data_IF_862771805757
#
_entry.id   IF_862771805757
#
_cell.length_a   1.000
_cell.length_b   1.000
_cell.length_c   1.000
_cell.angle_alpha   90.00
_cell.angle_beta   90.00
_cell.angle_gamma   90.00
#
_symmetry.space_group_name_H-M   'P 1'
#
loop_
_entity.id
_entity.type
_entity.pdbx_description
1 polymer ?
#
# COMPACT_ATOMS: atom_id res chain seq x y z
N UNK A 1 4.84 -2.09 4.28
CA UNK A 1 3.66 -2.82 4.01
C UNK A 1 4.23 -4.58 3.71
N UNK A 2 5.17 -4.75 3.20
CA UNK A 2 5.23 -6.04 2.55
C UNK A 2 6.16 -6.82 4.14
N UNK A 3 6.82 -6.12 4.55
CA UNK A 3 7.50 -7.06 5.95
C UNK A 3 6.29 -7.49 7.60
N UNK A 4 5.48 -6.20 7.09
CA UNK A 4 4.32 -5.60 8.10
C UNK A 4 3.23 -7.72 7.87
N UNK A 5 2.69 -7.30 6.40
CA UNK A 5 2.21 -8.53 6.38
C UNK A 5 2.85 -10.05 6.36
N UNK A 6 4.64 -9.95 5.97
CA UNK A 6 4.60 -11.06 6.26
C UNK A 6 4.88 -11.66 8.10
N UNK A 7 5.20 -10.42 8.71
CA UNK A 7 4.74 -10.59 10.47
C UNK A 7 3.79 -10.87 11.07
N UNK A 8 2.41 -9.94 10.68
CA UNK A 8 1.16 -10.04 11.44
C UNK A 8 0.42 -10.68 10.73
N UNK A 9 0.37 -11.13 9.48
CA UNK A 9 -0.81 -12.21 8.56
C UNK A 9 -1.27 -13.13 9.38
N UNK A 10 -2.34 -13.10 9.50
CA UNK A 10 -3.52 -14.30 10.17
C UNK A 10 -4.18 -15.38 9.30
N UNK A 11 -4.03 -16.80 9.24
CA UNK A 11 -4.80 -17.12 8.35
C UNK A 11 -6.06 -17.05 8.07
N UNK A 12 -7.16 -17.13 7.20
CA UNK A 12 -8.37 -16.90 6.83
C UNK A 12 -8.82 -15.53 6.07
N UNK A 13 -7.47 -14.16 6.78
CA UNK A 13 -7.80 -12.93 7.13
C UNK A 13 -6.62 -11.86 5.78
N UNK A 14 -7.09 -11.08 5.66
CA UNK A 14 -6.44 -9.84 5.06
C UNK A 14 -6.20 -9.06 6.12
N UNK A 15 -5.34 -8.39 5.79
CA UNK A 15 -4.44 -7.16 7.00
C UNK A 15 -4.97 -5.65 6.11
N UNK A 16 -5.80 -4.45 6.98
CA UNK A 16 -6.02 -3.51 6.71
C UNK A 16 -4.81 -2.73 7.59
N UNK A 17 -3.85 -1.82 6.70
CA UNK A 17 -2.68 -1.28 7.72
C UNK A 17 -3.29 0.36 7.49
N UNK A 18 -3.59 0.99 8.90
CA UNK A 18 -3.35 2.45 8.57
C UNK A 18 -2.14 3.04 8.65
N UNK A 19 -1.79 3.64 7.81
CA UNK A 19 -0.67 3.94 7.62
C UNK A 19 -0.25 5.19 8.39
N UNK A 20 -1.17 6.04 8.80
CA UNK A 20 -1.08 7.33 9.82
C UNK A 20 -0.50 6.91 11.43
N UNK A 21 -1.53 6.03 11.96
CA UNK A 21 -1.64 5.30 12.99
C UNK A 21 -0.32 4.05 13.52
N UNK A 22 -0.15 3.07 11.84
CA UNK A 22 0.79 2.17 12.12
C UNK A 22 -0.32 0.96 12.66
N UNK A 23 -1.60 1.06 12.86
CA UNK A 23 -2.19 -0.09 13.66
C UNK A 23 -2.97 -1.50 12.42
N UNK A 24 -2.38 -1.98 13.11
CA UNK A 24 -3.21 -3.98 12.15
C UNK A 24 -4.14 -3.90 12.46
N UNK A 25 -5.62 -3.86 11.67
CA UNK A 25 -6.54 -5.07 11.87
C UNK A 25 -6.93 -5.65 10.93
N UNK A 26 -7.26 -6.78 11.36
CA UNK A 26 -7.57 -8.22 10.33
C UNK A 26 -9.00 -7.89 9.97
N UNK A 27 -8.90 -8.15 8.53
CA UNK A 27 -10.35 -8.53 8.39
C UNK A 27 -10.88 -9.89 7.80
N UNK A 28 -11.60 -10.37 8.52
CA UNK A 28 -11.87 -11.69 7.64
C UNK A 28 -12.07 -12.30 5.71
N UNK A 29 -11.66 -12.99 5.60
CA UNK A 29 -11.51 -13.24 4.20
C UNK A 29 -12.62 -14.74 3.98
N UNK A 30 -13.83 -15.10 3.97
CA UNK A 30 -14.64 -16.24 4.30
C UNK A 30 -15.67 -16.28 3.48
N UNK A 31 -15.70 -15.29 2.13
CA UNK A 31 -16.84 -15.49 1.03
C UNK A 31 -16.53 -16.54 0.65
N UNK A 32 -17.29 -17.78 0.65
CA UNK A 32 -17.87 -18.75 -0.29
C UNK A 32 -17.03 -18.73 -1.81
N UNK A 33 -18.25 -17.54 -2.64
CA UNK A 33 -18.07 -17.48 -3.84
C UNK A 33 -16.79 -16.42 -4.49
N UNK A 34 -15.65 -16.25 -3.62
CA UNK A 34 -14.79 -15.15 -3.48
C UNK A 34 -13.44 -16.17 -3.55
N UNK A 35 -12.47 -15.92 -4.77
CA UNK A 35 -11.41 -16.58 -4.61
C UNK A 35 -10.48 -15.49 -5.37
N UNK A 36 -9.40 -15.72 -4.81
CA UNK A 36 -8.15 -14.90 -5.13
C UNK A 36 -7.04 -15.69 -6.15
N UNK A 37 -6.83 -14.93 -7.30
CA UNK A 37 -5.99 -15.83 -8.24
C UNK A 37 -5.00 -15.08 -8.68
N UNK A 38 -3.33 -15.01 -8.00
CA UNK A 38 -1.98 -14.92 -8.57
C UNK A 38 -2.22 -15.26 -9.44
N UNK A 39 -1.84 -14.00 -10.88
CA UNK A 39 -1.71 -14.15 -12.67
C UNK A 39 -0.45 -13.79 -12.47
N UNK A 40 0.79 -14.14 -13.18
CA UNK A 40 1.76 -13.82 -13.01
C UNK A 40 2.12 -12.89 -14.56
N UNK A 41 2.46 -11.90 -14.90
CA UNK A 41 2.53 -11.00 -16.26
C UNK A 41 4.02 -12.11 -17.18
N UNK A 42 4.58 -12.44 -16.61
CA UNK A 42 5.97 -13.09 -16.63
C UNK A 42 6.39 -11.84 -17.12
N UNK A 43 6.52 -10.51 -16.55
CA UNK A 43 7.28 -9.23 -17.10
C UNK A 43 8.28 -8.86 -16.09
N UNK A 44 9.53 -8.92 -16.32
CA UNK A 44 10.54 -8.62 -14.86
C UNK A 44 10.83 -7.15 -14.87
N UNK A 45 10.53 -6.76 -13.67
CA UNK A 45 10.16 -5.02 -13.26
C UNK A 45 11.17 -5.34 -11.95
N UNK A 46 12.21 -4.23 -12.49
CA UNK A 46 13.47 -4.27 -10.91
C UNK A 46 12.76 -2.87 -10.00
N UNK A 47 12.88 -3.82 -9.02
CA UNK A 47 12.45 -2.76 -7.68
C UNK A 47 13.46 -1.70 -7.59
N UNK A 48 14.60 -1.83 -7.74
CA UNK A 48 15.93 -1.59 -7.27
C UNK A 48 15.51 0.39 -8.32
N UNK A 49 15.09 0.03 -9.36
CA UNK A 49 15.02 1.48 -10.22
C UNK A 49 14.79 2.50 -9.69
N UNK A 50 14.72 3.80 -10.02
CA UNK A 50 14.76 5.27 -9.73
C UNK A 50 12.92 5.51 -9.39
N UNK A 51 12.66 4.91 -10.62
CA UNK A 51 10.73 4.66 -10.86
C UNK A 51 9.91 5.20 -9.29
N UNK A 52 10.32 3.83 -8.79
CA UNK A 52 9.60 3.63 -7.64
C UNK A 52 9.96 5.06 -6.25
N UNK A 53 11.39 5.57 -6.56
CA UNK A 53 11.69 6.71 -5.91
C UNK A 53 10.70 8.49 -6.32
N UNK A 54 11.50 7.88 -7.64
CA UNK A 54 10.45 8.96 -8.11
C UNK A 54 9.36 9.60 -7.83
N UNK A 55 8.39 8.39 -8.32
CA UNK A 55 7.03 8.15 -7.26
C UNK A 55 6.61 9.36 -6.24
N UNK A 56 7.34 9.10 -4.82
CA UNK A 56 7.66 8.88 -3.74
C UNK A 56 8.15 10.40 -4.04
N UNK A 57 8.87 11.27 -4.22
CA UNK A 57 9.38 12.61 -4.75
C UNK A 57 7.96 13.48 -5.24
N UNK A 58 7.34 13.00 -6.36
CA UNK A 58 6.40 13.90 -6.76
C UNK A 58 5.62 13.40 -5.52
N UNK A 59 4.56 12.48 -5.53
CA UNK A 59 3.47 12.79 -4.70
C UNK A 59 4.16 13.99 -3.42
N UNK A 60 5.72 13.75 -2.69
CA UNK A 60 5.66 14.36 -1.83
C UNK A 60 5.69 16.15 -1.66
N UNK A 61 6.38 16.50 -3.28
CA UNK A 61 6.24 17.59 -4.30
C UNK A 61 4.86 17.81 -3.92
N UNK A 62 3.42 17.32 -4.66
CA UNK A 62 2.12 17.90 -4.27
C UNK A 62 1.54 17.96 -3.21
N UNK A 63 2.01 17.38 -2.73
CA UNK A 63 1.33 17.63 -1.16
C UNK A 63 1.89 18.86 -0.43
N UNK A 64 3.49 19.29 -0.44
CA UNK A 64 3.81 20.36 -0.10
C UNK A 64 2.83 21.50 -0.64
N UNK A 65 3.04 21.08 -2.36
CA UNK A 65 2.39 22.46 -2.98
C UNK A 65 0.68 22.70 -2.46
N UNK A 66 -0.22 21.59 -2.55
CA UNK A 66 -1.20 21.72 -1.53
C UNK A 66 -1.07 22.57 -0.39
N UNK A 67 -0.43 21.97 0.70
CA UNK A 67 -0.63 22.69 2.02
C UNK A 67 -0.07 24.02 1.37
N UNK A 68 0.56 24.49 1.02
CA UNK A 68 0.97 26.04 0.52
C UNK A 68 0.03 27.12 0.32
N UNK A 69 -1.19 26.00 -0.35
CA UNK A 69 -2.12 27.01 -1.20
C UNK A 69 -3.60 26.69 -0.25
N UNK A 70 -3.48 26.17 0.71
CA UNK A 70 -4.68 26.24 1.97
C UNK A 70 -4.38 27.25 3.40
N UNK A 71 -3.27 28.04 2.93
CA UNK A 71 -3.44 29.52 3.79
C UNK A 71 -4.19 30.36 3.15
N UNK A 72 -5.48 30.42 2.39
CA UNK A 72 -6.58 30.91 1.58
C UNK A 72 -7.68 30.96 1.80
N UNK A 73 -7.90 30.89 3.50
CA UNK A 73 -8.92 30.81 3.99
C UNK A 73 -8.87 31.61 5.16
#
# INVERSE_FOLDING_TARGET
MDLFISSCGRKDCALLIDCRTKEPTSVAFQGPDVVIVVCNSYVKHDLNGSECKEHVLQCQAVVKALQTMTTWT
#
